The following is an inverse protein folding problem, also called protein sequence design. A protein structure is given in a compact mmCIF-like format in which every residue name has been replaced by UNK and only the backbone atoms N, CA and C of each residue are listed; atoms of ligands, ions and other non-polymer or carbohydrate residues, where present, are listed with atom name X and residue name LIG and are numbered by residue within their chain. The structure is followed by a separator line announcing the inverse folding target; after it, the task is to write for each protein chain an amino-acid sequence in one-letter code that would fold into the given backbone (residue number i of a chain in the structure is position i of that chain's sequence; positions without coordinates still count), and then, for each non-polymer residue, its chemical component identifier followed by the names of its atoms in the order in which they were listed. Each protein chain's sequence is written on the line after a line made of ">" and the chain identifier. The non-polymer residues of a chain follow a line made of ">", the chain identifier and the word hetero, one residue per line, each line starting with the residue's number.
data_IF_363133708042
#
_entry.id   IF_363133708042
#
_cell.length_a   1.000
_cell.length_b   1.000
_cell.length_c   1.000
_cell.angle_alpha   90.00
_cell.angle_beta   90.00
_cell.angle_gamma   90.00
#
_symmetry.space_group_name_H-M   'P 1'
#
loop_
_entity.id
_entity.type
_entity.pdbx_description
1 polymer ?
#
# COMPACT_ATOMS: atom_id res chain seq x y z
N UNK A 1 2.55 17.72 4.14
CA UNK A 1 0.79 18.76 3.94
C UNK A 1 0.04 18.51 3.17
N UNK A 2 0.20 17.63 1.69
CA UNK A 2 -0.81 17.38 1.69
C UNK A 2 -1.30 16.18 1.22
N UNK A 3 -0.92 15.19 1.92
CA UNK A 3 -1.08 13.44 2.72
C UNK A 3 -2.73 13.97 3.78
N UNK A 4 -1.68 14.66 5.03
CA UNK A 4 -2.50 15.24 6.09
C UNK A 4 -3.68 15.54 5.54
N UNK A 5 -4.07 16.28 4.65
CA UNK A 5 -5.24 17.41 4.17
C UNK A 5 -6.32 15.90 3.57
N UNK A 6 -5.38 15.04 2.47
CA UNK A 6 -6.52 13.89 2.33
C UNK A 6 -6.65 12.51 2.90
N UNK A 7 -5.78 12.43 4.19
CA UNK A 7 -5.81 11.60 4.91
C UNK A 7 -7.44 12.29 5.63
N UNK A 8 -7.77 13.48 6.02
CA UNK A 8 -8.50 14.37 7.07
C UNK A 8 -10.15 14.07 5.65
N UNK A 9 -9.50 14.58 4.87
CA UNK A 9 -10.87 14.71 4.17
C UNK A 9 -11.61 12.81 3.83
N UNK A 10 -10.73 12.02 3.51
CA UNK A 10 -11.08 10.77 3.37
C UNK A 10 -11.35 10.26 5.01
N UNK A 11 -10.95 10.67 5.95
CA UNK A 11 -11.68 10.38 7.46
C UNK A 11 -13.53 10.90 7.75
N UNK A 12 -13.48 12.57 6.90
CA UNK A 12 -14.69 12.92 6.91
C UNK A 12 -15.91 12.38 6.00
N UNK A 13 -15.41 11.92 5.45
CA UNK A 13 -16.18 10.71 4.63
C UNK A 13 -16.79 9.13 4.64
N UNK A 14 -15.33 8.85 5.13
CA UNK A 14 -15.91 7.06 5.36
C UNK A 14 -16.25 7.00 6.95
N UNK A 15 -15.51 8.35 8.27
CA UNK A 15 -16.35 8.11 9.48
C UNK A 15 -18.30 8.03 9.53
N UNK A 16 -18.49 8.96 8.99
CA UNK A 16 -20.30 8.74 8.92
C UNK A 16 -20.59 7.39 8.92
N UNK A 17 -20.25 6.37 7.83
CA UNK A 17 -20.37 5.33 7.07
C UNK A 17 -19.62 4.21 8.11
N UNK A 18 -18.90 4.36 8.99
CA UNK A 18 -18.19 3.51 9.46
C UNK A 18 -19.80 3.59 10.87
N UNK A 19 -19.70 4.47 11.56
CA UNK A 19 -21.00 5.14 12.55
C UNK A 19 -21.87 4.79 12.59
N UNK A 20 -22.72 4.58 11.48
CA UNK A 20 -24.07 4.18 10.50
C UNK A 20 -23.55 2.40 10.44
N UNK A 21 -23.08 1.79 10.35
CA UNK A 21 -22.84 0.65 10.23
C UNK A 21 -22.26 -0.37 11.50
N UNK A 22 -21.28 0.42 12.21
CA UNK A 22 -21.39 -0.42 13.52
C UNK A 22 -21.54 0.80 14.90
N UNK A 23 -22.47 1.49 14.79
CA UNK A 23 -23.22 2.46 15.95
C UNK A 23 -22.07 2.35 16.50
N UNK A 24 -22.68 2.04 18.45
CA UNK A 24 -21.89 3.02 19.34
C UNK A 24 -20.71 1.94 19.90
N UNK A 25 -21.30 0.79 19.10
CA UNK A 25 -19.84 -0.57 19.33
C UNK A 25 -18.38 -0.05 19.11
N UNK A 26 -18.15 0.82 18.10
CA UNK A 26 -17.17 1.47 17.70
C UNK A 26 -16.48 2.26 18.64
N UNK A 27 -17.44 3.00 19.98
CA UNK A 27 -17.26 4.02 20.79
C UNK A 27 -16.64 3.12 22.11
N UNK A 28 -17.00 1.76 22.38
CA UNK A 28 -16.67 0.82 23.58
C UNK A 28 -15.04 1.54 23.69
N UNK A 29 -14.84 2.05 24.90
CA UNK A 29 -13.48 2.21 25.47
C UNK A 29 -12.27 1.21 25.03
N UNK A 30 -12.69 0.01 25.48
CA UNK A 30 -11.56 -1.32 24.98
C UNK A 30 -11.19 -1.63 23.68
N UNK A 31 -12.16 -0.70 22.49
CA UNK A 31 -11.59 -0.98 21.04
C UNK A 31 -11.09 0.14 21.05
N UNK A 32 -10.52 1.08 21.49
CA UNK A 32 -10.04 2.90 21.35
C UNK A 32 -8.48 2.05 21.33
N UNK A 33 -8.06 1.22 22.00
CA UNK A 33 -6.13 1.30 22.16
C UNK A 33 -5.99 0.45 20.81
N UNK A 34 -6.96 -0.85 20.23
CA UNK A 34 -6.66 -1.49 19.54
C UNK A 34 -6.87 -0.49 18.09
N UNK A 35 -8.01 -0.14 18.27
CA UNK A 35 -8.23 0.85 16.50
C UNK A 35 -6.86 1.59 16.27
N UNK A 36 -6.06 2.05 17.68
CA UNK A 36 -5.07 3.18 17.48
C UNK A 36 -3.78 1.89 17.16
N UNK A 37 -4.11 1.22 17.67
CA UNK A 37 -2.82 0.23 17.45
C UNK A 37 -2.62 -0.17 15.79
N UNK A 38 -3.67 -0.27 15.20
CA UNK A 38 -4.04 -0.80 13.92
C UNK A 38 -3.71 0.19 13.24
N UNK A 39 -4.19 1.12 13.42
CA UNK A 39 -3.70 2.79 12.61
C UNK A 39 -2.47 3.13 12.29
N UNK A 40 -2.20 3.04 13.69
CA UNK A 40 -0.46 2.96 13.66
C UNK A 40 0.15 2.29 12.55
N UNK A 41 0.23 0.78 12.71
CA UNK A 41 0.99 -0.44 12.86
C UNK A 41 0.72 -0.14 11.02
N UNK A 42 -0.59 -0.49 10.31
CA UNK A 42 -0.94 -0.53 8.97
C UNK A 42 -0.71 0.51 8.48
N UNK A 43 -0.60 2.32 8.93
CA UNK A 43 -0.88 2.89 7.58
C UNK A 43 0.55 4.10 8.52
N UNK A 44 0.32 4.32 9.79
CA UNK A 44 0.74 5.91 10.26
C UNK A 44 2.75 5.21 10.30
N UNK A 45 2.81 3.95 10.47
CA UNK A 45 4.36 3.66 10.40
C UNK A 45 4.85 3.17 8.98
N UNK A 46 3.98 2.39 8.27
CA UNK A 46 4.67 1.51 6.58
C UNK A 46 4.70 3.35 6.19
N UNK A 47 3.77 4.54 6.05
CA UNK A 47 3.68 5.48 5.40
C UNK A 47 4.84 6.24 5.65
N UNK A 48 5.63 6.25 7.12
CA UNK A 48 6.80 6.98 7.48
C UNK A 48 7.62 6.50 7.23
N UNK A 49 7.89 4.83 6.71
CA UNK A 49 8.97 4.40 6.31
C UNK A 49 8.84 4.46 4.64
N UNK A 50 7.86 4.79 4.32
CA UNK A 50 7.98 5.09 2.77
C UNK A 50 8.87 6.07 2.51
N UNK A 51 8.25 7.44 3.44
CA UNK A 51 8.78 8.97 3.19
C UNK A 51 10.55 8.64 3.44
N UNK A 52 10.38 8.11 4.35
CA UNK A 52 12.18 7.61 4.73
C UNK A 52 12.90 7.36 3.60
N UNK A 53 12.03 5.91 2.75
CA UNK A 53 12.82 5.27 1.99
C UNK A 53 12.98 6.32 1.01
N UNK A 54 12.18 6.67 0.64
CA UNK A 54 12.01 8.47 -0.92
C UNK A 54 13.10 8.88 -0.77
N UNK A 55 13.77 9.45 0.72
CA UNK A 55 14.48 10.20 1.16
C UNK A 55 15.99 9.50 1.07
N UNK A 56 16.02 7.82 0.88
CA UNK A 56 16.97 7.29 0.84
C UNK A 56 17.44 6.35 -0.83
N UNK A 57 16.27 6.00 -1.08
CA UNK A 57 16.32 5.35 -2.25
C UNK A 57 16.16 6.02 -3.29
N UNK A 58 16.57 5.97 -4.65
CA UNK A 58 16.26 6.12 -5.43
C UNK A 58 14.61 5.90 -6.17
N UNK A 59 13.69 6.93 -6.60
CA UNK A 59 12.28 6.61 -6.46
C UNK A 59 12.15 5.34 -7.41
N UNK A 60 13.08 5.39 -8.43
CA UNK A 60 12.95 3.74 -9.25
C UNK A 60 13.15 2.28 -8.47
N UNK A 61 13.92 2.03 -7.34
CA UNK A 61 13.92 0.88 -6.69
C UNK A 61 12.32 0.99 -5.77
N UNK A 62 12.12 1.91 -4.98
CA UNK A 62 10.59 2.20 -3.93
C UNK A 62 9.33 1.76 -4.86
N UNK A 63 9.28 2.20 -6.40
CA UNK A 63 8.17 1.74 -7.26
C UNK A 63 7.83 0.34 -7.78
N UNK A 64 9.90 -0.78 -7.79
CA UNK A 64 9.84 -1.98 -7.54
C UNK A 64 9.33 -2.77 -6.57
N UNK A 65 9.32 -2.45 -4.94
CA UNK A 65 8.76 -2.62 -3.39
C UNK A 65 7.67 -2.32 -3.63
N UNK A 66 6.79 -1.14 -3.72
CA UNK A 66 5.76 -0.97 -4.06
C UNK A 66 4.85 -2.02 -4.73
N UNK A 67 4.56 -1.65 -5.71
CA UNK A 67 4.31 -2.78 -6.85
C UNK A 67 3.99 -4.12 -6.23
N UNK A 68 4.83 -5.08 -5.12
CA UNK A 68 5.05 -6.33 -4.18
C UNK A 68 3.84 -6.14 -3.43
N UNK A 69 3.39 -5.02 -2.73
CA UNK A 69 2.17 -4.79 -1.81
C UNK A 69 0.96 -6.13 -2.22
N UNK A 70 0.38 -5.57 -3.56
CA UNK A 70 -0.74 -6.25 -3.30
C UNK A 70 -0.56 -7.80 -3.65
N UNK A 71 0.68 -8.37 -4.09
CA UNK A 71 0.72 -10.06 -4.00
C UNK A 71 1.05 -10.21 -2.17
N UNK A 72 1.78 -9.46 -1.13
CA UNK A 72 1.84 -9.31 -0.22
C UNK A 72 0.53 -9.61 0.62
N UNK A 73 -0.56 -8.65 0.62
CA UNK A 73 -2.01 -8.29 0.61
C UNK A 73 -2.61 -9.79 0.12
N UNK A 74 -2.68 -9.99 -0.96
CA UNK A 74 -3.39 -11.58 -1.34
C UNK A 74 -2.73 -12.52 -0.42
N UNK A 75 -1.47 -12.58 -0.17
CA UNK A 75 -0.70 -13.98 0.61
C UNK A 75 -1.41 -13.72 2.12
N UNK A 76 -1.37 -12.38 2.54
CA UNK A 76 -1.98 -12.20 3.92
C UNK A 76 -3.21 -12.65 3.95
N UNK A 77 -4.22 -12.29 2.84
CA UNK A 77 -5.81 -12.52 3.10
C UNK A 77 -6.04 -14.13 2.72
N UNK A 78 -5.23 -14.61 2.11
CA UNK A 78 -5.29 -16.40 1.99
C UNK A 78 -4.83 -17.05 3.21
N UNK A 79 -3.78 -16.24 4.15
CA UNK A 79 -3.27 -16.82 5.33
C UNK A 79 -4.28 -16.46 6.57
N UNK A 80 -4.90 -15.36 6.87
CA UNK A 80 -5.34 -14.96 7.82
C UNK A 80 -6.82 -14.94 7.81
N UNK A 81 -7.28 -14.99 6.71
CA UNK A 81 -8.74 -15.02 6.47
C UNK A 81 -9.22 -16.30 5.54
N UNK A 82 -8.23 -17.23 5.38
CA UNK A 82 -8.42 -18.64 4.76
C UNK A 82 -10.02 -18.72 3.32
N UNK A 83 -9.53 -17.23 2.77
CA UNK A 83 -10.08 -17.02 1.82
C UNK A 83 -9.67 -18.12 0.57
N UNK A 84 -10.50 -19.08 -0.09
CA UNK A 84 -10.07 -19.68 -1.55
C UNK A 84 -10.59 -18.28 -2.84
N UNK A 85 -8.86 -18.39 -3.01
CA UNK A 85 -8.94 -17.27 -4.03
C UNK A 85 -9.34 -17.62 -4.99
N UNK A 86 -10.93 -17.32 -6.31
CA UNK A 86 -11.33 -17.61 -7.32
C UNK A 86 -10.02 -17.80 -8.86
N UNK A 87 -10.53 -18.26 -9.38
CA UNK A 87 -9.99 -18.46 -10.19
C UNK A 87 -9.41 -16.78 -11.27
N UNK A 88 -10.44 -16.02 -11.18
CA UNK A 88 -10.35 -14.74 -11.56
C UNK A 88 -9.75 -13.95 -10.42
N UNK A 89 -9.50 -14.06 -9.46
CA UNK A 89 -8.29 -12.98 -8.38
C UNK A 89 -6.68 -13.67 -8.84
N UNK A 90 -6.53 -15.12 -9.06
CA UNK A 90 -5.06 -16.02 -9.32
C UNK A 90 -4.84 -15.03 -10.62
N UNK A 91 -5.71 -14.19 -11.39
CA UNK A 91 -5.37 -13.78 -12.75
C UNK A 91 -4.85 -12.40 -12.56
N UNK A 92 -5.59 -12.10 -11.85
CA UNK A 92 -5.35 -10.35 -11.52
C UNK A 92 -3.98 -10.42 -10.94
N UNK A 93 -3.89 -11.39 -10.12
CA UNK A 93 -2.29 -11.22 -9.26
C UNK A 93 -1.28 -11.07 -10.44
N UNK A 94 -1.56 -12.43 -11.28
CA UNK A 94 -0.76 -12.83 -12.11
C UNK A 94 -0.28 -11.82 -13.33
N UNK A 95 -1.11 -11.18 -13.42
CA UNK A 95 -1.67 -9.71 -14.05
C UNK A 95 -0.97 -8.72 -13.79
N UNK A 96 -1.28 -8.55 -12.43
CA UNK A 96 -0.09 -7.27 -11.62
C UNK A 96 1.24 -7.92 -11.35
N UNK A 97 1.66 -8.84 -11.00
CA UNK A 97 3.31 -9.47 -11.39
C UNK A 97 3.81 -9.36 -12.60
N UNK A 98 3.09 -9.81 -13.93
CA UNK A 98 4.02 -9.40 -15.20
C UNK A 98 3.51 -8.02 -15.62
N UNK A 99 2.85 -6.99 -15.20
CA UNK A 99 3.00 -5.71 -15.16
C UNK A 99 4.19 -4.96 -14.53
N UNK A 100 4.18 -5.67 -12.99
CA UNK A 100 5.84 -5.26 -12.38
C UNK A 100 7.07 -5.21 -13.19
N UNK A 101 7.09 -7.07 -13.69
CA UNK A 101 8.53 -7.37 -14.13
C UNK A 101 8.26 -6.75 -15.69
N UNK A 102 7.35 -6.80 -16.47
CA UNK A 102 7.36 -5.60 -17.62
C UNK A 102 8.08 -4.60 -17.23
N UNK A 103 7.33 -3.79 -16.47
CA UNK A 103 7.86 -2.47 -16.20
C UNK A 103 9.40 -2.42 -15.71
N UNK A 104 9.46 -3.21 -14.66
CA UNK A 104 11.37 -3.44 -14.44
C UNK A 104 12.26 -3.75 -15.25
N UNK A 105 11.69 -4.68 -16.41
CA UNK A 105 12.43 -5.09 -17.53
C UNK A 105 12.55 -3.83 -18.27
N UNK A 106 11.65 -3.14 -18.91
CA UNK A 106 11.68 -1.79 -19.68
C UNK A 106 12.40 -0.41 -19.14
N UNK A 107 12.45 -0.32 -18.16
CA UNK A 107 13.43 0.68 -17.40
C UNK A 107 14.76 0.38 -17.36
N UNK A 108 15.34 -0.65 -17.68
CA UNK A 108 16.86 -1.46 -17.84
C UNK A 108 17.50 -0.74 -19.28
N UNK A 109 15.85 -0.27 -20.24
CA UNK A 109 16.89 0.46 -21.02
C UNK A 109 17.04 1.81 -21.73
N UNK A 110 17.43 2.67 -20.23
CA UNK A 110 17.45 4.18 -20.76
C UNK A 110 18.82 4.59 -19.87
N UNK A 111 19.91 3.79 -20.00
CA UNK A 111 21.11 4.49 -19.55
C UNK A 111 22.00 4.81 -20.42
N UNK A 112 22.24 5.23 -21.80
CA UNK A 112 23.03 5.41 -22.22
C UNK A 112 24.13 6.86 -21.73
N UNK A 113 25.23 6.35 -20.77
CA UNK A 113 26.09 7.75 -20.81
C UNK A 113 26.06 8.66 -21.88
N UNK A 114 25.60 10.09 -21.57
CA UNK A 114 26.43 10.67 -22.71
C UNK A 114 28.27 10.53 -22.49
N UNK A 115 28.58 10.04 -22.89
CA UNK A 115 30.02 10.78 -23.51
C UNK A 115 29.93 12.10 -24.11
N UNK A 116 30.28 13.18 -23.22
CA UNK A 116 30.64 14.33 -23.91
C UNK A 116 32.17 13.91 -23.12
N UNK A 117 33.10 13.95 -24.44
CA UNK A 117 34.82 14.01 -24.12
C UNK A 117 34.78 15.45 -24.56
N UNK A 118 35.68 15.86 -24.24
CA UNK A 118 36.71 17.30 -24.59
C UNK A 118 36.37 18.52 -23.46
#
# INVERSE_FOLDING_TARGET
>A
QTAALGVMIAALFIAPIGIVHAGAALLTPSLIPIAIGVAILSTALPYTLEMIALTRMPTRTFGTLMSIEPAFGALSGLLFLNEVLSFSQWMAISCIIMASVGATLTMRNHSKPVLTDN
#
